data_IF_070027977493
#
_entry.id   IF_070027977493
#
_cell.length_a   1.000
_cell.length_b   1.000
_cell.length_c   1.000
_cell.angle_alpha   90.00
_cell.angle_beta   90.00
_cell.angle_gamma   90.00
#
_symmetry.space_group_name_H-M   'P 1'
#
loop_
_entity.id
_entity.type
_entity.pdbx_description
1 polymer ?
#
# COMPACT_ATOMS: atom_id res chain seq x y z
N UNK A 1 39.07 18.53 1.48
CA UNK A 1 37.93 18.69 1.85
C UNK A 1 38.04 17.05 2.96
N UNK A 2 37.50 17.23 4.20
CA UNK A 2 38.25 16.26 5.08
C UNK A 2 37.81 15.35 4.78
N UNK A 3 38.66 13.36 5.08
CA UNK A 3 38.22 12.52 4.98
C UNK A 3 36.91 12.41 5.54
N UNK A 4 36.70 12.83 6.75
CA UNK A 4 35.55 12.79 7.75
C UNK A 4 34.04 13.40 6.62
N UNK A 5 34.17 14.37 6.30
CA UNK A 5 33.48 14.55 5.50
C UNK A 5 32.60 14.20 4.44
N UNK A 6 33.35 13.48 3.25
CA UNK A 6 33.14 12.60 2.78
C UNK A 6 32.28 11.29 2.95
N UNK A 7 33.05 10.46 4.14
CA UNK A 7 32.49 9.21 4.77
C UNK A 7 30.82 9.71 5.75
N UNK A 8 30.75 10.91 5.93
CA UNK A 8 29.52 11.41 6.38
C UNK A 8 28.32 11.31 4.61
N UNK A 9 29.14 11.84 4.44
CA UNK A 9 28.02 12.00 2.80
C UNK A 9 27.61 10.61 2.19
N UNK A 10 28.62 9.80 2.26
CA UNK A 10 28.14 8.26 1.67
C UNK A 10 27.40 7.73 2.38
N UNK A 11 27.82 7.98 3.59
CA UNK A 11 26.63 7.18 4.79
C UNK A 11 25.46 7.37 4.46
N UNK A 12 24.89 8.86 4.63
CA UNK A 12 23.82 9.75 4.39
C UNK A 12 23.15 8.97 2.84
N UNK A 13 23.79 8.99 1.70
CA UNK A 13 23.54 8.21 0.50
C UNK A 13 22.95 6.83 0.64
N UNK A 14 23.97 6.21 1.26
CA UNK A 14 23.18 4.68 1.87
C UNK A 14 22.53 4.31 2.31
N UNK A 15 22.10 5.50 3.27
CA UNK A 15 20.83 5.32 4.31
C UNK A 15 19.42 6.07 3.62
N UNK A 16 19.69 6.96 2.56
CA UNK A 16 18.80 7.33 1.45
C UNK A 16 18.38 6.12 0.54
N UNK A 17 19.26 5.52 -0.07
CA UNK A 17 19.11 4.09 -1.07
C UNK A 17 18.39 3.00 -0.29
N UNK A 18 18.67 2.91 0.78
CA UNK A 18 18.00 1.43 1.62
C UNK A 18 16.52 2.06 2.20
N UNK A 19 16.44 3.48 2.40
CA UNK A 19 15.15 4.17 3.15
C UNK A 19 14.29 4.25 1.80
N UNK A 20 14.64 3.91 0.55
CA UNK A 20 13.72 3.90 -0.95
C UNK A 20 13.60 2.35 -1.24
N UNK A 21 14.35 1.62 -1.00
CA UNK A 21 14.34 0.14 -1.24
C UNK A 21 12.98 -0.56 -0.10
N UNK A 22 13.44 -0.14 1.35
CA UNK A 22 12.62 -0.41 2.40
C UNK A 22 11.24 0.16 1.64
N UNK A 23 10.68 0.87 1.26
CA UNK A 23 9.85 1.59 1.07
C UNK A 23 8.99 0.91 -0.11
N UNK A 24 9.57 0.30 -1.47
CA UNK A 24 9.55 0.27 -2.55
C UNK A 24 8.85 -1.53 -1.90
N UNK A 25 10.26 -2.24 -1.51
CA UNK A 25 9.19 -3.71 -0.70
C UNK A 25 8.70 -3.35 0.00
N UNK A 26 7.86 -2.60 0.81
CA UNK A 26 6.26 -1.81 1.12
C UNK A 26 5.61 -2.13 0.57
N UNK A 27 5.82 -1.08 -0.14
CA UNK A 27 4.50 -0.36 -1.42
C UNK A 27 4.05 -1.38 -2.09
N UNK A 28 4.55 -3.04 -2.86
CA UNK A 28 4.18 -3.75 -3.33
C UNK A 28 3.28 -4.68 -3.02
N UNK A 29 3.51 -4.93 -1.78
CA UNK A 29 2.46 -5.76 -1.30
C UNK A 29 1.06 -5.38 -0.66
N UNK A 30 1.11 -3.10 -0.36
CA UNK A 30 0.20 -2.74 -0.16
C UNK A 30 -0.59 -2.96 -1.95
N UNK A 31 0.07 -2.49 -2.73
CA UNK A 31 -0.49 -2.06 -4.04
C UNK A 31 -1.19 -3.32 -4.48
N UNK A 32 -0.83 -4.60 -4.20
CA UNK A 32 -1.06 -5.64 -4.27
C UNK A 32 -2.29 -6.19 -3.98
N UNK A 33 -2.71 -5.50 -2.57
CA UNK A 33 -3.67 -5.95 -1.41
C UNK A 33 -4.75 -4.87 -2.06
N UNK A 34 -4.24 -4.01 -2.18
CA UNK A 34 -5.12 -2.87 -2.46
C UNK A 34 -5.83 -3.15 -3.83
N UNK A 35 -5.65 -3.80 -5.12
CA UNK A 35 -6.20 -4.34 -6.40
C UNK A 35 -7.04 -5.46 -5.72
N UNK A 36 -6.72 -5.89 -5.14
CA UNK A 36 -7.34 -7.66 -4.68
C UNK A 36 -7.95 -7.22 -3.69
N UNK A 37 -8.58 -5.96 -2.77
CA UNK A 37 -9.33 -5.34 -1.90
C UNK A 37 -10.50 -4.44 -2.73
N UNK A 38 -10.15 -4.27 -3.83
CA UNK A 38 -11.08 -3.60 -5.09
C UNK A 38 -11.93 -4.23 -5.83
N UNK A 39 -10.69 -5.51 -6.17
CA UNK A 39 -11.91 -6.77 -6.67
C UNK A 39 -12.92 -7.24 -6.19
N UNK A 40 -12.72 -7.51 -4.92
CA UNK A 40 -13.37 -7.90 -4.14
C UNK A 40 -14.57 -7.45 -3.29
N UNK A 41 -14.33 -5.99 -3.57
CA UNK A 41 -15.45 -5.02 -3.05
C UNK A 41 -16.63 -5.28 -4.34
N UNK A 42 -16.18 -4.76 -5.81
CA UNK A 42 -16.71 -5.11 -6.66
C UNK A 42 -17.17 -6.17 -7.07
N UNK A 43 -16.88 -7.05 -6.64
CA UNK A 43 -17.58 -8.46 -6.56
C UNK A 43 -18.82 -8.68 -5.55
N UNK A 44 -19.08 -7.50 -4.56
CA UNK A 44 -19.82 -7.58 -3.95
C UNK A 44 -19.22 -8.09 -1.58
N UNK A 45 -18.17 -8.31 -1.58
CA UNK A 45 -17.78 -8.66 -0.70
C UNK A 45 -17.83 -6.99 0.01
N UNK A 46 -18.18 -7.92 1.53
CA UNK A 46 -18.19 -6.68 2.20
C UNK A 46 -17.24 -5.87 2.97
N UNK A 47 -16.79 -4.89 3.40
CA UNK A 47 -15.93 -4.09 3.33
C UNK A 47 -15.31 -4.82 5.01
N UNK A 48 -16.13 -5.04 5.83
CA UNK A 48 -15.55 -5.73 7.45
C UNK A 48 -14.89 -7.27 6.93
N UNK A 49 -15.64 -7.63 6.06
CA UNK A 49 -14.78 -9.05 5.37
C UNK A 49 -13.12 -8.91 4.83
N UNK A 50 -13.42 -7.84 4.30
CA UNK A 50 -11.98 -7.45 3.21
C UNK A 50 -11.02 -6.97 4.73
N UNK A 51 -11.11 -6.60 5.96
CA UNK A 51 -10.42 -6.12 6.35
C UNK A 51 -9.69 -7.32 7.77
N UNK A 52 -10.78 -7.83 7.59
CA UNK A 52 -10.42 -9.20 8.22
C UNK A 52 -9.53 -10.16 7.56
N UNK A 53 -9.61 -10.60 6.32
CA UNK A 53 -8.53 -11.49 5.83
C UNK A 53 -7.19 -10.54 5.40
N UNK A 54 -7.32 -9.49 5.22
CA UNK A 54 -6.53 -8.04 5.12
C UNK A 54 -5.39 -8.09 6.42
N UNK A 55 -5.95 -8.96 7.45
CA UNK A 55 -5.25 -9.07 8.78
C UNK A 55 -5.31 -8.13 9.91
N UNK A 56 -5.93 -6.46 9.37
CA UNK A 56 -5.99 -5.54 10.44
C UNK A 56 -4.80 -4.66 10.11
N UNK A 57 -3.52 -5.10 9.15
CA UNK A 57 -2.21 -4.82 8.84
C UNK A 57 -2.80 -3.09 8.43
N UNK A 58 -3.71 -3.51 8.03
CA UNK A 58 -4.66 -1.80 7.42
C UNK A 58 -5.49 -1.47 8.24
N UNK A 59 -5.94 0.53 7.85
CA UNK A 59 -6.67 0.59 8.54
C UNK A 59 -8.26 0.71 8.08
N UNK A 60 -9.10 0.85 8.62
CA UNK A 60 -10.61 1.17 7.53
C UNK A 60 -10.36 2.35 7.01
N UNK A 61 -10.04 3.60 7.35
CA UNK A 61 -9.60 4.82 6.69
C UNK A 61 -8.95 4.09 5.22
N UNK A 62 -7.84 3.62 5.29
CA UNK A 62 -7.30 3.02 4.25
C UNK A 62 -7.79 2.54 3.03
N UNK A 63 -8.57 1.42 3.95
CA UNK A 63 -9.68 0.75 2.97
C UNK A 63 -10.72 1.68 2.45
N UNK A 64 -11.38 2.70 2.77
CA UNK A 64 -12.89 3.46 2.54
C UNK A 64 -11.51 4.42 1.50
N UNK A 65 -10.15 5.14 1.41
CA UNK A 65 -9.35 5.73 0.39
C UNK A 65 -9.71 5.06 -0.95
N UNK A 66 -9.05 3.33 -0.69
CA UNK A 66 -8.82 2.68 -1.84
C UNK A 66 -9.92 2.17 -2.40
N UNK A 67 -11.13 1.90 -1.62
CA UNK A 67 -12.40 1.80 -2.34
C UNK A 67 -13.18 3.05 -2.79
N UNK A 68 -12.67 3.81 -2.86
CA UNK A 68 -13.44 5.57 -3.23
C UNK A 68 -13.74 5.29 -4.88
N UNK A 69 -15.02 5.57 -5.56
CA UNK A 69 -15.51 5.47 -6.74
C UNK A 69 -15.23 3.78 -7.20
N UNK A 70 -15.72 2.55 -6.20
CA UNK A 70 -15.34 1.55 -6.75
C UNK A 70 -16.76 1.09 -7.63
N UNK A 71 -17.72 1.07 -8.29
CA UNK A 71 -18.79 0.49 -8.48
C UNK A 71 -19.09 -1.41 -8.03
N UNK A 72 -19.76 -1.74 -7.62
CA UNK A 72 -19.95 -3.01 -7.54
C UNK A 72 -20.55 -3.71 -9.11
N UNK A 73 -20.15 -4.68 -9.17
CA UNK A 73 -20.78 -5.73 -10.45
C UNK A 73 -21.83 -5.67 -10.80
N UNK A 74 -22.37 -6.03 -9.15
CA UNK A 74 -24.05 -5.96 -9.13
C UNK A 74 -25.23 -5.09 -9.65
N UNK A 75 -24.46 -3.65 -9.94
CA UNK A 75 -25.00 -2.32 -9.92
C UNK A 75 -25.65 -2.57 -11.92
N UNK A 76 -24.77 -3.39 -12.40
CA UNK A 76 -24.86 -3.31 -13.70
C UNK A 76 -25.41 -4.48 -14.28
N UNK A 77 -26.89 -4.52 -14.21
CA UNK A 77 -27.92 -5.13 -14.19
C UNK A 77 -29.28 -4.10 -14.79
N UNK A 78 -29.48 -3.62 -15.65
CA UNK A 78 -30.34 -2.89 -16.25
C UNK A 78 -30.46 -3.16 -18.22
#
# INVERSE_FOLDING_TARGET
MTDHQARLQETGEAYQRAKEEAKQIVRKPRDELAEAARQAYADGVKKADILRWSGHAWSDTWLNTILDGVERKTDQTT
#
